data_IF_537110286856
#
_entry.id   IF_537110286856
#
_cell.length_a   1.000
_cell.length_b   1.000
_cell.length_c   1.000
_cell.angle_alpha   90.00
_cell.angle_beta   90.00
_cell.angle_gamma   90.00
#
_symmetry.space_group_name_H-M   'P 1'
#
loop_
_entity.id
_entity.type
_entity.pdbx_description
1 polymer ?
#
# COMPACT_ATOMS: atom_id res chain seq x y z
N UNK A 1 -10.54 26.78 26.22
CA UNK A 1 -10.87 26.18 24.98
C UNK A 1 -10.46 24.84 24.81
N UNK A 2 -11.18 23.96 24.00
CA UNK A 2 -10.89 22.50 23.98
C UNK A 2 -10.22 22.63 21.93
N UNK A 3 -9.30 22.10 22.03
CA UNK A 3 -8.66 21.59 20.71
C UNK A 3 -8.58 20.45 20.40
N UNK A 4 -9.13 20.20 19.70
CA UNK A 4 -9.03 18.86 19.02
C UNK A 4 -7.52 18.54 18.70
N UNK A 5 -7.71 17.07 18.59
CA UNK A 5 -6.45 16.32 18.03
C UNK A 5 -6.12 16.54 16.59
N UNK A 6 -7.42 16.62 15.79
CA UNK A 6 -7.31 16.46 14.55
C UNK A 6 -8.94 17.17 14.22
N UNK A 7 -8.60 18.15 13.24
CA UNK A 7 -10.15 18.71 12.64
C UNK A 7 -10.22 18.47 11.58
N UNK A 8 -10.60 17.55 10.50
CA UNK A 8 -11.11 17.25 9.24
C UNK A 8 -11.73 18.65 9.02
N UNK A 9 -12.90 18.93 9.62
CA UNK A 9 -13.47 20.00 9.41
C UNK A 9 -12.91 21.45 8.71
N UNK A 10 -11.88 21.44 9.48
CA UNK A 10 -10.97 22.94 9.44
C UNK A 10 -9.88 22.35 8.08
N UNK A 11 -9.42 21.33 8.21
CA UNK A 11 -8.75 20.82 6.52
C UNK A 11 -9.34 20.63 5.69
N UNK A 12 -10.68 20.60 5.27
CA UNK A 12 -12.12 20.90 4.16
C UNK A 12 -12.12 22.01 4.13
N UNK A 13 -11.82 23.15 5.04
CA UNK A 13 -12.75 24.63 5.12
C UNK A 13 -11.76 25.24 4.10
N UNK A 14 -9.86 24.54 4.74
CA UNK A 14 -9.08 25.37 4.25
C UNK A 14 -8.93 25.48 2.53
N UNK A 15 -9.56 23.96 1.98
CA UNK A 15 -9.26 23.86 0.35
C UNK A 15 -11.31 23.34 -0.12
N UNK A 16 -12.23 24.19 0.84
CA UNK A 16 -13.10 24.32 0.53
C UNK A 16 -14.03 24.28 -1.00
N UNK A 17 -13.46 25.39 -2.03
CA UNK A 17 -14.06 25.77 -3.06
C UNK A 17 -13.31 24.83 -4.01
N UNK A 18 -12.27 24.09 -4.36
CA UNK A 18 -11.02 23.54 -4.90
C UNK A 18 -11.53 22.27 -4.84
N UNK A 19 -12.45 21.37 -3.58
CA UNK A 19 -12.91 20.11 -3.25
C UNK A 19 -14.37 20.46 -3.25
N UNK A 20 -15.00 21.30 -3.17
CA UNK A 20 -16.68 21.73 -3.91
C UNK A 20 -16.33 21.32 -5.46
N UNK A 21 -15.69 21.97 -6.33
CA UNK A 21 -15.86 22.28 -7.63
C UNK A 21 -15.28 20.99 -8.15
N UNK A 22 -14.41 19.46 -7.45
CA UNK A 22 -14.06 18.52 -7.45
C UNK A 22 -15.34 17.32 -7.64
N UNK A 23 -15.75 17.63 -6.66
CA UNK A 23 -17.15 16.81 -6.24
C UNK A 23 -18.37 17.17 -7.33
N UNK A 24 -18.43 18.18 -7.31
CA UNK A 24 -19.75 18.80 -8.68
C UNK A 24 -19.23 18.23 -10.18
N UNK A 25 -17.96 17.84 -10.32
CA UNK A 25 -17.89 17.33 -11.62
C UNK A 25 -17.65 16.12 -11.51
N UNK A 26 -17.72 15.53 -10.17
CA UNK A 26 -18.01 13.71 -10.71
C UNK A 26 -19.58 13.80 -10.91
N UNK A 27 -20.36 14.41 -10.14
CA UNK A 27 -21.76 14.55 -9.46
C UNK A 27 -22.17 14.94 -11.19
N UNK A 28 -21.93 15.46 -11.54
CA UNK A 28 -22.27 15.97 -12.92
C UNK A 28 -22.07 15.28 -14.06
N UNK A 29 -21.37 14.32 -13.69
CA UNK A 29 -20.65 13.65 -14.67
C UNK A 29 -21.72 12.52 -15.11
N UNK A 30 -21.91 11.79 -13.80
CA UNK A 30 -22.87 10.52 -13.63
C UNK A 30 -21.93 9.47 -13.62
N UNK A 31 -20.54 9.85 -13.53
CA UNK A 31 -19.58 8.34 -13.62
C UNK A 31 -18.94 8.49 -11.99
N UNK A 32 -19.08 7.73 -11.66
CA UNK A 32 -18.77 7.78 -10.08
C UNK A 32 -17.74 6.49 -9.66
N UNK A 33 -17.54 5.60 -10.66
CA UNK A 33 -16.40 4.09 -10.07
C UNK A 33 -15.91 4.17 -11.24
N UNK A 34 -14.57 4.43 -11.59
CA UNK A 34 -13.45 4.25 -11.90
C UNK A 34 -13.45 5.49 -13.63
N UNK A 35 -13.57 6.59 -13.37
CA UNK A 35 -14.31 7.70 -13.59
C UNK A 35 -12.52 8.43 -14.24
N UNK A 36 -13.14 9.61 -14.97
CA UNK A 36 -12.23 10.22 -15.32
C UNK A 36 -11.07 10.94 -13.91
N UNK A 37 -11.95 11.44 -13.14
CA UNK A 37 -10.90 11.97 -11.67
C UNK A 37 -10.01 10.69 -11.39
N UNK A 38 -10.55 9.29 -11.33
CA UNK A 38 -9.92 8.30 -10.56
C UNK A 38 -8.90 7.97 -11.46
N UNK A 39 -8.66 7.85 -13.01
CA UNK A 39 -7.54 7.57 -14.04
C UNK A 39 -6.52 8.90 -13.76
N UNK A 40 -7.50 10.00 -13.48
CA UNK A 40 -6.45 11.03 -13.24
C UNK A 40 -5.46 11.32 -11.93
N UNK A 41 -6.39 10.72 -10.88
CA UNK A 41 -5.73 10.30 -9.57
C UNK A 41 -4.13 9.37 -9.49
N UNK A 42 -4.72 8.27 -10.44
CA UNK A 42 -3.91 7.47 -10.36
C UNK A 42 -2.46 7.75 -11.20
N UNK A 43 -2.68 8.87 -12.61
CA UNK A 43 -1.79 8.83 -13.37
C UNK A 43 -0.85 9.92 -12.48
N UNK A 44 -1.59 10.86 -11.45
CA UNK A 44 -0.73 12.17 -10.76
C UNK A 44 -0.04 11.39 -9.59
N UNK A 45 -0.73 10.29 -8.80
CA UNK A 45 -0.16 9.69 -7.59
C UNK A 45 1.09 8.69 -8.21
N UNK A 46 0.55 8.18 -9.56
CA UNK A 46 2.12 7.64 -9.59
C UNK A 46 3.25 8.12 -9.84
N UNK A 47 2.94 9.36 -10.58
CA UNK A 47 3.99 10.19 -10.84
C UNK A 47 4.75 10.74 -9.90
N UNK A 48 3.61 11.00 -8.65
CA UNK A 48 4.03 11.71 -7.43
C UNK A 48 5.04 10.49 -6.16
N UNK A 49 4.71 9.45 -6.38
CA UNK A 49 5.50 8.40 -6.07
C UNK A 49 6.51 7.95 -6.75
N UNK A 50 7.18 8.21 -8.12
CA UNK A 50 7.95 7.78 -8.83
C UNK A 50 7.76 6.39 -9.16
N UNK A 51 6.61 6.13 -9.26
CA UNK A 51 6.32 4.83 -10.02
C UNK A 51 5.67 4.69 -11.48
N UNK A 52 5.78 3.68 -12.07
CA UNK A 52 5.17 3.55 -13.46
C UNK A 52 3.53 3.29 -13.47
N UNK A 53 3.29 2.78 -12.43
CA UNK A 53 1.74 2.51 -12.29
C UNK A 53 0.84 2.49 -10.70
N UNK A 54 -0.60 3.28 -10.70
CA UNK A 54 -1.45 3.34 -9.26
C UNK A 54 -2.55 2.54 -9.83
N UNK A 55 -2.91 1.64 -8.71
CA UNK A 55 -4.28 1.32 -8.97
C UNK A 55 -4.93 2.06 -7.88
N UNK A 56 -6.25 2.66 -8.12
CA UNK A 56 -7.19 3.07 -6.95
C UNK A 56 -8.22 1.79 -6.40
N UNK A 57 -8.01 1.64 -4.83
CA UNK A 57 -8.98 0.83 -4.52
C UNK A 57 -9.59 1.42 -3.05
N UNK A 58 -10.37 0.35 -2.73
CA UNK A 58 -11.26 0.70 -1.52
C UNK A 58 -10.60 1.74 -0.64
N UNK A 59 -9.81 0.86 0.54
CA UNK A 59 -9.14 1.52 1.34
C UNK A 59 -8.08 0.80 1.63
N UNK A 60 -7.07 0.92 2.27
CA UNK A 60 -5.56 0.57 2.42
C UNK A 60 -5.62 -0.92 3.25
N UNK A 61 -6.89 -1.40 3.65
CA UNK A 61 -6.67 -3.25 3.78
C UNK A 61 -7.11 -3.38 2.56
N UNK A 62 -7.51 -3.46 1.65
CA UNK A 62 -7.77 -3.57 0.38
C UNK A 62 -6.30 -3.72 -0.61
N UNK A 63 -6.11 -2.34 -0.70
CA UNK A 63 -4.79 -2.21 -1.12
C UNK A 63 -3.71 -3.20 -0.32
N UNK A 64 -3.82 -4.05 0.51
CA UNK A 64 -2.98 -4.58 1.07
C UNK A 64 -3.16 -6.22 0.80
N UNK A 65 -4.34 -6.43 0.80
CA UNK A 65 -4.81 -7.89 0.41
C UNK A 65 -4.76 -8.11 -0.99
N UNK A 66 -4.71 -7.13 -1.82
CA UNK A 66 -5.17 -7.02 -3.45
C UNK A 66 -3.76 -7.21 -4.31
N UNK A 67 -2.85 -6.40 -3.48
CA UNK A 67 -1.44 -6.28 -3.67
C UNK A 67 -0.54 -7.65 -3.01
N UNK A 68 -0.85 -8.64 -2.07
CA UNK A 68 -0.57 -9.39 -1.78
C UNK A 68 -1.28 -10.89 -2.53
N UNK A 69 -2.05 -10.52 -3.01
CA UNK A 69 -3.04 -11.69 -3.83
C UNK A 69 -2.51 -11.99 -5.23
N UNK A 70 -2.52 -10.60 -5.72
CA UNK A 70 -1.53 -10.36 -7.16
C UNK A 70 -0.69 -10.87 -7.03
N UNK A 71 0.54 -10.71 -5.86
CA UNK A 71 1.92 -11.03 -6.12
C UNK A 71 1.62 -12.61 -5.97
N UNK A 72 0.70 -13.66 -4.38
CA UNK A 72 1.07 -14.62 -4.82
C UNK A 72 0.47 -15.85 -6.07
N UNK A 73 -0.64 -15.24 -6.83
CA UNK A 73 -0.63 -15.16 -8.20
C UNK A 73 0.65 -15.26 -9.21
N UNK A 74 0.49 -14.29 -8.98
CA UNK A 74 2.16 -13.94 -10.17
C UNK A 74 2.92 -15.23 -9.97
N UNK A 75 3.53 -15.09 -8.41
CA UNK A 75 4.73 -15.67 -8.55
C UNK A 75 4.02 -17.06 -7.80
N UNK A 76 3.27 -17.85 -8.31
CA UNK A 76 2.59 -19.02 -7.69
C UNK A 76 2.86 -19.75 -6.57
N UNK A 77 2.72 -18.87 -5.36
CA UNK A 77 2.67 -19.12 -4.07
C UNK A 77 1.64 -19.90 -3.49
N UNK A 78 1.97 -20.60 -2.37
CA UNK A 78 0.99 -21.65 -1.88
C UNK A 78 0.40 -21.03 -0.30
N UNK A 79 -0.49 -21.88 -0.01
CA UNK A 79 -1.31 -21.66 1.06
C UNK A 79 -0.31 -21.86 2.27
N UNK A 80 -0.13 -21.32 3.28
CA UNK A 80 1.15 -21.34 4.55
C UNK A 80 2.25 -21.36 4.37
N UNK A 81 2.49 -20.46 2.83
CA UNK A 81 3.70 -19.42 2.83
C UNK A 81 3.78 -18.47 3.43
N UNK A 82 5.21 -17.62 3.52
CA UNK A 82 5.36 -17.05 5.08
C UNK A 82 5.87 -15.21 4.03
N UNK A 83 5.27 -14.64 5.21
CA UNK A 83 5.42 -13.11 4.73
C UNK A 83 6.26 -12.53 6.37
N UNK A 84 7.19 -12.37 5.81
CA UNK A 84 8.21 -11.72 7.54
C UNK A 84 7.33 -10.26 7.63
N UNK A 85 7.21 -9.63 8.64
CA UNK A 85 6.49 -8.47 9.18
C UNK A 85 7.25 -8.00 10.22
N UNK A 86 7.04 -6.54 10.67
CA UNK A 86 7.10 -6.35 12.04
C UNK A 86 5.99 -6.13 12.61
N UNK A 87 6.03 -6.83 14.07
CA UNK A 87 5.35 -6.89 15.41
C UNK A 87 4.38 -5.76 15.47
N UNK A 88 5.00 -4.44 15.21
CA UNK A 88 4.56 -3.47 15.72
C UNK A 88 3.51 -2.82 14.81
N UNK A 89 2.98 -3.10 14.14
CA UNK A 89 2.37 -2.87 12.81
C UNK A 89 1.02 -2.59 13.01
N UNK A 90 0.07 -2.03 11.96
CA UNK A 90 -0.98 -1.88 12.45
C UNK A 90 -1.95 -3.31 12.22
N UNK A 91 -2.69 -3.79 12.67
CA UNK A 91 -3.93 -5.19 12.63
C UNK A 91 -3.61 -5.43 10.79
N UNK A 92 -4.02 -4.37 10.18
CA UNK A 92 -4.39 -4.48 8.55
C UNK A 92 -3.28 -5.17 7.69
N UNK A 93 -2.17 -4.83 8.17
CA UNK A 93 -1.08 -5.88 7.78
C UNK A 93 -1.37 -7.27 7.67
N UNK A 94 -1.66 -7.40 8.95
CA UNK A 94 -1.49 -8.90 9.36
C UNK A 94 -2.84 -9.69 8.73
N UNK A 95 -4.13 -8.84 8.89
CA UNK A 95 -5.19 -9.41 8.31
C UNK A 95 -5.13 -9.66 6.93
N UNK A 96 -4.12 -8.45 6.05
CA UNK A 96 -4.18 -9.01 4.85
C UNK A 96 -3.25 -10.18 4.51
N UNK A 97 -2.32 -10.62 5.11
CA UNK A 97 -1.49 -11.72 5.00
C UNK A 97 -2.44 -12.81 5.47
N UNK A 98 -2.92 -12.76 6.43
CA UNK A 98 -3.75 -13.81 6.97
C UNK A 98 -4.54 -14.33 5.72
N UNK A 99 -6.08 -12.95 4.88
CA UNK A 99 -6.59 -13.28 4.28
C UNK A 99 -6.56 -13.78 3.00
N UNK A 100 -5.01 -13.79 2.89
CA UNK A 100 -4.61 -14.66 1.65
C UNK A 100 -3.99 -15.90 2.03
N UNK A 101 -4.16 -16.52 2.89
CA UNK A 101 -4.23 -17.99 3.67
C UNK A 101 -2.78 -17.80 3.26
N UNK A 102 -1.82 -16.80 3.79
CA UNK A 102 -0.39 -16.82 3.98
C UNK A 102 0.17 -16.55 5.41
N UNK A 103 1.23 -16.88 5.73
CA UNK A 103 1.43 -17.31 7.50
C UNK A 103 2.47 -15.82 7.57
N UNK A 104 2.14 -14.78 8.64
CA UNK A 104 3.06 -13.82 9.07
C UNK A 104 3.56 -14.59 9.71
N UNK A 105 4.62 -13.83 9.62
CA UNK A 105 6.18 -14.46 10.50
C UNK A 105 6.04 -13.07 11.53
N UNK A 106 5.90 -12.97 12.39
CA UNK A 106 6.02 -11.47 13.25
C UNK A 106 7.39 -11.18 14.26
N UNK A 107 8.22 -10.00 13.79
CA UNK A 107 9.44 -10.03 14.33
C UNK A 107 9.23 -8.21 15.40
N UNK A 108 9.88 -8.80 16.33
CA UNK A 108 10.11 -7.74 17.21
C UNK A 108 10.76 -6.22 16.61
N UNK A 109 10.67 -5.54 16.48
CA UNK A 109 11.72 -4.30 16.24
C UNK A 109 12.39 -3.61 17.44
N UNK A 110 13.49 -3.04 17.21
CA UNK A 110 14.57 -2.56 17.85
C UNK A 110 13.69 -1.73 19.08
N UNK A 111 13.92 -1.91 20.34
CA UNK A 111 12.85 -1.09 20.95
C UNK A 111 13.69 0.28 21.52
N UNK A 112 14.87 0.90 20.43
CA UNK A 112 15.27 2.41 20.31
C UNK A 112 14.70 2.73 19.50
N UNK A 113 14.91 1.97 17.99
CA UNK A 113 15.09 2.65 16.40
C UNK A 113 13.66 2.26 15.98
N UNK A 114 12.61 1.38 16.76
CA UNK A 114 11.74 1.15 16.14
C UNK A 114 11.90 0.33 14.67
N UNK A 115 12.88 -0.29 14.30
CA UNK A 115 13.15 -0.55 13.07
C UNK A 115 13.16 -2.26 13.51
N UNK A 116 13.38 -3.03 11.99
CA UNK A 116 13.83 -4.34 11.56
C UNK A 116 14.82 -4.13 11.31
N UNK A 117 15.73 -5.30 12.66
CA UNK A 117 17.02 -5.47 12.26
C UNK A 117 17.47 -6.47 11.18
N UNK A 118 18.00 -6.65 10.41
CA UNK A 118 18.75 -7.28 8.86
C UNK A 118 19.30 -8.66 9.64
N UNK A 119 19.98 -8.88 11.26
CA UNK A 119 20.03 -9.81 11.51
C UNK A 119 19.02 -11.02 11.78
N UNK A 120 17.97 -9.80 12.63
CA UNK A 120 16.54 -10.66 12.69
C UNK A 120 15.54 -11.04 11.57
N UNK A 121 16.17 -10.43 10.15
CA UNK A 121 15.14 -11.04 9.19
C UNK A 121 15.28 -12.13 8.98
N UNK A 122 16.96 -11.77 8.73
CA UNK A 122 17.81 -13.23 8.01
C UNK A 122 17.62 -14.50 8.86
N UNK A 123 17.64 -14.00 10.44
CA UNK A 123 17.35 -15.66 11.19
C UNK A 123 16.20 -16.19 11.26
N UNK A 124 15.11 -15.27 10.63
CA UNK A 124 13.70 -15.80 10.46
C UNK A 124 12.87 -16.38 9.07
N UNK A 125 13.91 -16.15 8.02
CA UNK A 125 13.93 -16.67 6.79
C UNK A 125 13.87 -18.11 6.87
N UNK A 126 12.92 -18.90 6.14
CA UNK A 126 12.68 -20.25 6.17
C UNK A 126 12.75 -20.59 4.38
N UNK A 127 12.25 -21.82 3.92
CA UNK A 127 12.40 -22.51 2.54
C UNK A 127 10.72 -21.75 2.33
N UNK A 128 10.13 -21.56 2.98
CA UNK A 128 8.44 -20.46 2.83
C UNK A 128 8.42 -19.61 2.61
N UNK A 129 9.61 -18.76 2.75
CA UNK A 129 9.47 -17.14 3.03
C UNK A 129 9.52 -16.87 1.77
N UNK A 130 8.29 -15.94 1.50
CA UNK A 130 8.19 -15.08 -0.11
C UNK A 130 8.46 -13.56 0.18
N UNK A 131 7.97 -13.23 1.17
CA UNK A 131 8.27 -11.91 1.11
C UNK A 131 8.54 -11.19 2.65
N UNK A 132 9.24 -10.32 2.57
CA UNK A 132 9.32 -9.25 3.32
C UNK A 132 8.38 -7.99 3.49
N UNK A 133 7.52 -7.61 4.37
CA UNK A 133 6.30 -6.31 4.25
C UNK A 133 7.31 -5.22 5.32
N UNK A 134 7.48 -4.61 4.83
CA UNK A 134 8.25 -3.02 5.74
C UNK A 134 7.12 -1.80 6.08
N UNK A 135 6.54 -1.36 6.93
CA UNK A 135 5.60 -0.92 7.21
C UNK A 135 6.43 0.31 7.55
N UNK A 136 6.57 1.39 6.92
CA UNK A 136 6.82 2.74 7.10
C UNK A 136 5.79 3.54 8.12
N UNK A 137 5.70 3.08 9.90
CA UNK A 137 5.05 3.57 10.61
C UNK A 137 4.98 4.81 11.43
N UNK A 138 4.26 5.63 11.38
CA UNK A 138 4.46 7.32 11.54
C UNK A 138 5.10 7.75 10.55
N UNK A 139 5.20 8.07 8.99
CA UNK A 139 6.47 7.91 8.50
C UNK A 139 8.07 8.56 8.33
N UNK A 140 7.98 7.08 9.49
CA UNK A 140 9.55 6.56 9.56
C UNK A 140 10.03 5.56 8.23
N UNK A 141 10.76 6.17 7.22
CA UNK A 141 11.25 4.86 6.19
C UNK A 141 12.02 3.92 6.72
N UNK A 142 11.56 2.59 6.58
CA UNK A 142 12.26 1.19 7.23
C UNK A 142 13.28 0.49 5.91
N UNK A 143 13.02 1.46 4.89
CA UNK A 143 13.76 0.90 3.84
C UNK A 143 15.47 1.27 3.99
N UNK A 144 16.46 0.46 3.53
CA UNK A 144 17.98 0.85 3.78
C UNK A 144 18.58 -0.45 2.50
N UNK A 145 19.43 -0.37 2.42
CA UNK A 145 20.19 -1.18 0.99
C UNK A 145 20.92 -2.71 2.14
N UNK A 146 21.13 -2.78 2.87
CA UNK A 146 20.89 -3.75 3.77
C UNK A 146 19.79 -4.75 3.29
N UNK A 147 18.50 -4.16 3.76
CA UNK A 147 16.93 -4.54 3.74
C UNK A 147 17.13 -5.24 2.45
N UNK A 148 17.68 -4.52 1.30
CA UNK A 148 17.08 -4.69 -0.27
C UNK A 148 18.35 -5.94 -1.16
N UNK A 149 19.49 -5.73 -0.14
CA UNK A 149 20.60 -6.69 -0.54
C UNK A 149 20.47 -7.92 0.20
N UNK A 150 19.46 -8.26 1.12
CA UNK A 150 19.20 -9.29 1.81
C UNK A 150 17.85 -9.91 1.40
N UNK A 151 17.32 -9.10 0.72
CA UNK A 151 15.99 -9.65 -0.07
C UNK A 151 16.48 -9.85 -1.46
N UNK A 152 17.44 -9.82 -1.80
CA UNK A 152 17.91 -10.39 -3.44
C UNK A 152 18.55 -12.00 -2.99
N UNK A 153 19.28 -11.47 -1.90
CA UNK A 153 19.96 -12.88 -1.39
C UNK A 153 18.98 -13.87 -1.12
N UNK A 154 18.13 -13.65 -0.58
CA UNK A 154 17.08 -14.79 -0.43
C UNK A 154 15.65 -15.17 -1.33
N UNK A 155 16.08 -14.20 -2.53
CA UNK A 155 14.67 -14.26 -3.31
C UNK A 155 13.48 -13.61 -2.95
N UNK A 156 13.74 -12.80 -1.98
CA UNK A 156 12.20 -11.96 -1.26
C UNK A 156 11.85 -11.18 -1.91
N UNK A 157 10.57 -11.17 -1.98
CA UNK A 157 9.64 -9.89 -2.53
C UNK A 157 9.59 -8.87 -1.65
N UNK A 158 10.27 -7.92 -1.99
CA UNK A 158 10.09 -6.36 -1.02
C UNK A 158 8.99 -5.94 -1.33
N UNK A 159 8.07 -5.73 0.09
CA UNK A 159 6.27 -4.86 0.03
C UNK A 159 6.86 -3.72 1.41
N UNK A 160 5.99 -2.90 0.54
CA UNK A 160 5.73 -1.28 1.35
C UNK A 160 4.71 -1.27 2.09
N UNK A 161 3.97 -1.01 3.19
CA UNK A 161 2.87 -0.60 3.94
C UNK A 161 3.22 0.81 3.73
N UNK A 162 2.78 1.69 3.19
CA UNK A 162 2.75 3.08 3.16
C UNK A 162 1.73 4.00 3.59
N UNK A 163 0.82 2.96 4.44
CA UNK A 163 -0.36 3.74 4.78
C UNK A 163 0.00 4.99 5.85
N UNK A 164 0.92 5.16 6.22
CA UNK A 164 1.84 6.01 7.14
C UNK A 164 2.74 6.98 6.87
N UNK A 165 3.03 6.46 5.29
CA UNK A 165 4.35 7.40 5.00
C UNK A 165 4.23 8.43 3.74
N UNK A 166 3.00 8.87 3.38
CA UNK A 166 3.06 10.01 2.55
C UNK A 166 3.71 10.85 2.47
N UNK A 167 4.88 10.67 1.34
CA UNK A 167 5.55 12.18 1.32
C UNK A 167 6.82 11.73 2.27
N UNK A 168 7.08 11.10 2.79
CA UNK A 168 8.46 10.25 3.34
C UNK A 168 9.41 9.86 2.33
N UNK A 169 10.56 9.94 2.65
CA UNK A 169 11.66 10.18 1.58
C UNK A 169 12.85 9.44 2.03
N UNK A 170 13.53 8.76 1.58
CA UNK A 170 15.20 7.58 1.69
C UNK A 170 15.97 8.04 0.28
N UNK A 171 17.20 9.17 0.37
CA UNK A 171 17.57 9.08 -0.62
C UNK A 171 17.39 9.83 -1.56
N UNK A 172 16.14 10.72 -1.45
CA UNK A 172 15.57 11.28 -2.88
C UNK A 172 14.53 10.45 -3.06
N UNK A 173 14.41 9.12 -3.06
CA UNK A 173 13.25 8.41 -3.04
C UNK A 173 12.12 8.48 -2.55
N UNK A 174 10.75 8.24 -2.89
CA UNK A 174 9.98 8.43 -1.85
C UNK A 174 9.27 6.76 -1.50
N UNK A 175 9.18 6.70 -0.38
CA UNK A 175 8.87 5.44 0.18
C UNK A 175 7.20 4.84 -0.81
N UNK A 176 7.16 3.72 -0.96
CA UNK A 176 5.81 3.18 -1.47
C UNK A 176 6.45 2.76 -3.20
N UNK A 177 7.76 2.68 -3.36
CA UNK A 177 8.63 2.62 -4.88
C UNK A 177 9.62 1.71 -4.53
N UNK A 178 10.24 1.48 -3.40
CA UNK A 178 11.38 0.84 -3.05
C UNK A 178 10.92 -0.72 -3.44
N UNK A 179 9.90 -1.33 -2.88
CA UNK A 179 9.49 -2.62 -2.89
C UNK A 179 9.07 -2.87 -4.23
N UNK A 180 8.53 -4.13 -4.74
CA UNK A 180 8.00 -4.58 -5.88
C UNK A 180 6.66 -3.97 -6.27
N UNK A 181 6.36 -3.87 -4.74
CA UNK A 181 4.90 -3.15 -4.87
C UNK A 181 3.80 -2.71 -3.26
N UNK A 182 3.74 -1.53 -3.41
CA UNK A 182 3.00 -0.41 -2.00
C UNK A 182 1.47 -0.52 -1.74
N UNK A 183 1.44 -0.40 -0.91
CA UNK A 183 -0.07 -0.63 -0.31
C UNK A 183 -0.37 0.90 0.35
N UNK A 184 -1.24 2.06 -0.21
CA UNK A 184 -1.53 3.17 0.43
C UNK A 184 -2.77 3.54 0.83
N UNK A 185 -3.22 4.39 1.99
CA UNK A 185 -4.72 4.52 2.43
C UNK A 185 -4.23 5.94 2.41
N UNK A 186 -5.35 6.33 1.79
CA UNK A 186 -6.34 7.45 2.32
C UNK A 186 -7.77 7.71 3.11
N UNK A 187 -7.60 7.04 3.90
CA UNK A 187 -8.58 7.15 5.14
C UNK A 187 -8.85 8.60 5.56
N UNK A 188 -9.60 9.36 6.18
CA UNK A 188 -10.11 10.63 6.11
C UNK A 188 -9.01 11.50 6.95
N UNK A 189 -8.37 10.93 8.18
CA UNK A 189 -7.41 10.41 8.95
C UNK A 189 -5.57 10.59 8.94
N UNK A 190 -5.99 9.74 7.71
CA UNK A 190 -4.11 10.16 7.17
C UNK A 190 -3.65 11.03 6.77
N UNK A 191 -2.19 12.02 6.50
CA UNK A 191 -1.57 12.60 6.40
C UNK A 191 -2.36 13.15 4.80
N UNK A 192 -2.46 12.42 4.24
CA UNK A 192 -3.24 12.52 3.07
C UNK A 192 -4.57 11.97 2.63
N UNK A 193 -5.70 12.72 3.19
CA UNK A 193 -6.77 11.85 3.81
C UNK A 193 -7.39 12.25 2.36
N UNK A 194 -8.76 11.11 2.08
CA UNK A 194 -9.91 11.18 1.26
C UNK A 194 -11.49 11.38 1.95
N UNK A 195 -12.45 11.81 1.69
CA UNK A 195 -12.99 12.31 2.23
C UNK A 195 -14.24 10.65 2.80
N UNK A 196 -13.94 9.87 2.49
CA UNK A 196 -14.25 8.68 2.86
C UNK A 196 -12.95 7.37 2.80
N UNK A 197 -13.57 6.47 2.65
CA UNK A 197 -12.33 5.15 2.37
C UNK A 197 -11.90 5.89 0.73
N UNK A 198 -10.25 5.35 1.10
CA UNK A 198 -9.95 5.44 -0.17
C UNK A 198 -8.59 4.95 -0.18
N UNK A 199 -7.81 4.07 -1.19
CA UNK A 199 -6.80 3.18 -1.05
C UNK A 199 -6.13 3.06 -2.45
N UNK A 200 -4.51 2.93 -2.28
CA UNK A 200 -3.97 2.84 -4.13
C UNK A 200 -2.78 1.65 -3.96
N UNK A 201 -2.44 1.06 -4.85
CA UNK A 201 -1.21 0.44 -4.60
C UNK A 201 -0.62 0.92 -5.77
N UNK A 202 0.92 1.22 -5.44
CA UNK A 202 1.30 1.51 -6.70
C UNK A 202 2.54 0.59 -7.04
N UNK A 203 3.32 0.23 -8.20
CA UNK A 203 4.24 -0.81 -8.56
C UNK A 203 4.94 -0.06 -9.96
N UNK A 204 6.18 -0.51 -10.35
CA UNK A 204 6.80 -0.44 -11.48
C UNK A 204 6.06 -1.76 -12.13
N UNK A 205 5.66 -2.51 -11.94
CA UNK A 205 5.35 -3.96 -12.59
C UNK A 205 3.89 -4.41 -13.23
N UNK A 206 3.91 -4.13 -14.30
CA UNK A 206 2.46 -3.95 -15.12
C UNK A 206 1.33 -5.33 -14.73
N UNK A 207 2.24 -7.01 -14.92
CA UNK A 207 1.31 -7.34 -14.41
C UNK A 207 0.78 -7.35 -13.45
N UNK A 208 1.50 -7.03 -12.23
CA UNK A 208 0.94 -6.58 -10.71
C UNK A 208 0.12 -5.79 -10.74
N UNK A 209 0.20 -4.42 -11.76
CA UNK A 209 -0.88 -3.34 -11.70
C UNK A 209 -2.41 -4.49 -12.69
N UNK A 210 -2.19 -4.81 -13.48
CA UNK A 210 -3.18 -5.84 -14.40
C UNK A 210 -3.99 -6.52 -13.25
N UNK A 211 -3.43 -7.17 -12.62
CA UNK A 211 -4.01 -8.36 -12.06
C UNK A 211 -4.71 -7.45 -10.33
N UNK A 212 -4.17 -6.49 -10.63
CA UNK A 212 -4.84 -6.32 -8.93
C UNK A 212 -6.28 -5.08 -9.54
N UNK A 213 -5.75 -5.16 -11.30
CA UNK A 213 -7.15 -4.23 -11.53
C UNK A 213 -8.38 -5.20 -11.63
N UNK A 214 -8.21 -6.33 -12.29
CA UNK A 214 -9.03 -7.22 -12.73
C UNK A 214 -8.90 -8.12 -10.99
N UNK A 215 -8.56 -8.46 -10.11
CA UNK A 215 -9.12 -8.67 -8.66
C UNK A 215 -10.06 -7.54 -7.93
N UNK A 216 -9.58 -6.32 -8.05
CA UNK A 216 -10.66 -5.53 -7.59
C UNK A 216 -11.99 -5.44 -8.61
N UNK A 217 -12.12 -5.80 -9.25
CA UNK A 217 -13.67 -5.84 -10.32
C UNK A 217 -13.91 -7.23 -10.96
N UNK A 218 -13.78 -7.75 -9.72
CA UNK A 218 -15.05 -9.27 -9.48
C UNK A 218 -14.33 -10.73 -10.47
N UNK A 219 -13.05 -9.92 -10.93
CA UNK A 219 -12.31 -11.17 -12.07
C UNK A 219 -12.39 -10.49 -13.24
N UNK A 220 -12.83 -9.43 -13.78
CA UNK A 220 -13.13 -8.83 -14.92
C UNK A 220 -12.06 -8.45 -15.40
N UNK A 221 -11.37 -8.32 -16.44
CA UNK A 221 -10.77 -7.12 -17.45
C UNK A 221 -11.72 -5.98 -18.17
N UNK A 222 -12.67 -6.44 -18.55
CA UNK A 222 -13.70 -5.56 -18.62
C UNK A 222 -15.23 -6.05 -18.63
N UNK A 223 -15.86 -4.66 -18.54
CA UNK A 223 -17.33 -4.83 -17.93
C UNK A 223 -18.38 -6.36 -18.62
N UNK A 224 -18.77 -7.16 -17.42
CA UNK A 224 -19.52 -8.46 -18.03
C UNK A 224 -18.57 -9.70 -19.18
N UNK A 225 -17.65 -9.07 -18.62
CA UNK A 225 -16.32 -10.23 -19.32
C UNK A 225 -15.30 -10.71 -17.83
N UNK A 226 -15.35 -12.39 -17.49
CA UNK A 226 -14.91 -12.35 -16.24
C UNK A 226 -13.38 -13.75 -17.16
N UNK A 227 -12.25 -13.42 -16.51
CA UNK A 227 -11.35 -13.98 -16.82
C UNK A 227 -10.87 -15.07 -15.62
#
# INVERSE_FOLDING_TARGET
MQIPFLSLKDITEKYKEELHEAVLRVTDSGWYLQGVENKKFEEDYANYIGTKYCVGVANGLQALELMIRACKILYGWKDGDEVIVQANTYIATILAISQNNLKHILLDPNSETLELDSDSIEKAITPKTRALMLVHLYGRCLYNENIEELCNKHDLKLFEDNAQAHGCMYKGKKTGSFGVVAAHSFYPGKNLGAFGDAGAITTDNEEIANLVRVLGNYGSSKKYVFD
#
